data_IF_337481804579
#
_entry.id   IF_337481804579
#
_cell.length_a   1.000
_cell.length_b   1.000
_cell.length_c   1.000
_cell.angle_alpha   90.00
_cell.angle_beta   90.00
_cell.angle_gamma   90.00
#
_symmetry.space_group_name_H-M   'P 1'
#
loop_
_entity.id
_entity.type
_entity.pdbx_description
1 polymer ?
#
# COMPACT_ATOMS: atom_id res chain seq x y z
N UNK A 1 4.02 25.74 11.82
CA UNK A 1 4.86 24.77 10.75
C UNK A 1 4.96 23.45 11.42
N UNK A 2 4.33 22.40 10.69
CA UNK A 2 4.41 21.33 11.12
C UNK A 2 5.71 20.24 10.50
N UNK A 3 5.99 19.19 11.31
CA UNK A 3 7.16 18.36 11.14
C UNK A 3 6.92 17.42 9.82
N UNK A 4 8.33 17.13 9.48
CA UNK A 4 8.05 16.97 7.84
C UNK A 4 7.61 15.47 7.74
N UNK A 5 7.55 14.51 9.12
CA UNK A 5 6.76 13.37 9.21
C UNK A 5 5.33 13.30 9.50
N UNK A 6 4.83 14.18 10.09
CA UNK A 6 3.40 15.02 9.51
C UNK A 6 2.78 15.15 8.36
N UNK A 7 3.96 15.39 7.58
CA UNK A 7 3.36 15.74 6.59
C UNK A 7 3.50 14.50 5.16
N UNK A 8 2.57 14.70 4.45
CA UNK A 8 2.26 13.39 3.35
C UNK A 8 2.43 14.09 2.05
N UNK A 9 3.28 13.56 1.18
CA UNK A 9 3.40 13.87 -0.24
C UNK A 9 2.97 12.90 -0.89
N UNK A 10 2.17 12.80 -2.19
CA UNK A 10 2.35 11.89 -3.28
C UNK A 10 1.74 10.53 -2.94
N UNK A 11 1.35 10.51 -0.98
CA UNK A 11 0.89 9.09 -1.05
C UNK A 11 2.29 8.55 -0.07
N UNK A 12 3.53 9.53 -0.23
CA UNK A 12 4.60 9.54 0.80
C UNK A 12 4.86 9.96 2.23
N UNK A 13 5.52 9.87 3.60
CA UNK A 13 5.99 10.37 4.05
C UNK A 13 7.79 10.61 4.73
N UNK A 14 8.66 11.13 5.50
CA UNK A 14 9.43 11.08 5.51
C UNK A 14 10.03 11.06 6.85
N UNK A 15 10.56 10.03 7.36
CA UNK A 15 11.15 9.79 8.87
C UNK A 15 11.59 10.95 9.39
N UNK A 16 12.05 10.90 10.55
CA UNK A 16 12.86 11.84 11.21
C UNK A 16 14.22 11.81 10.31
N UNK A 17 14.53 10.69 10.31
CA UNK A 17 15.77 9.92 9.65
C UNK A 17 16.11 10.50 8.26
N UNK A 18 14.99 11.20 7.66
CA UNK A 18 14.85 12.00 6.39
C UNK A 18 14.53 10.71 5.10
N UNK A 19 14.63 9.57 5.52
CA UNK A 19 14.02 8.21 4.62
C UNK A 19 12.72 8.03 4.38
N UNK A 20 12.37 7.86 2.94
CA UNK A 20 11.10 7.93 2.27
C UNK A 20 10.17 6.56 2.96
N UNK A 21 9.15 6.80 3.32
CA UNK A 21 8.19 5.70 3.70
C UNK A 21 6.67 6.19 3.04
N UNK A 22 6.24 4.59 2.84
CA UNK A 22 4.73 4.39 2.57
C UNK A 22 4.21 5.61 3.56
N UNK A 23 2.97 6.27 2.94
CA UNK A 23 2.03 7.05 4.23
C UNK A 23 1.10 6.07 4.31
N UNK A 24 0.97 6.38 5.89
CA UNK A 24 -0.75 5.10 6.35
C UNK A 24 -1.50 5.43 5.53
N UNK A 25 -1.80 6.42 5.07
CA UNK A 25 -3.35 6.93 4.90
C UNK A 25 -3.19 5.80 2.71
N UNK A 26 -1.88 5.68 2.60
CA UNK A 26 -1.76 4.97 1.54
C UNK A 26 -1.88 3.34 1.57
N UNK A 27 -1.62 2.82 2.61
CA UNK A 27 -1.56 1.67 3.09
C UNK A 27 -3.51 1.15 3.69
N UNK A 28 -3.80 2.37 3.83
CA UNK A 28 -5.62 2.31 4.74
C UNK A 28 -5.92 1.89 3.03
N UNK A 29 -5.61 2.79 2.29
CA UNK A 29 -6.70 3.43 1.09
C UNK A 29 -6.40 1.61 0.29
N UNK A 30 -4.79 0.87 -0.39
CA UNK A 30 -4.54 -0.44 -0.64
C UNK A 30 -5.47 -1.65 -0.21
N UNK A 31 -5.64 -0.99 1.44
CA UNK A 31 -6.08 -2.52 2.50
C UNK A 31 -8.02 -2.34 1.96
N UNK A 32 -8.59 -1.11 2.11
CA UNK A 32 -9.85 -0.85 1.73
C UNK A 32 -10.17 -1.49 0.27
N UNK A 33 -9.03 -1.17 -0.69
CA UNK A 33 -9.63 -1.45 -2.30
C UNK A 33 -10.10 -2.96 -2.11
N UNK A 34 -8.51 -3.48 -1.31
CA UNK A 34 -8.41 -5.00 -1.53
C UNK A 34 -9.47 -5.62 -0.40
N UNK A 35 -9.91 -5.27 0.31
CA UNK A 35 -11.83 -5.84 1.44
C UNK A 35 -12.65 -5.33 0.24
N UNK A 36 -12.94 -4.02 -0.14
CA UNK A 36 -13.75 -4.29 -1.34
C UNK A 36 -13.61 -5.28 -2.27
N UNK A 37 -12.84 -5.59 -3.21
CA UNK A 37 -12.29 -6.79 -3.98
C UNK A 37 -13.03 -7.81 -3.56
N UNK A 38 -12.39 -8.83 -2.02
CA UNK A 38 -13.07 -9.58 -1.29
C UNK A 38 -14.50 -9.47 -1.07
N UNK A 39 -14.83 -8.86 -0.81
CA UNK A 39 -16.33 -8.52 -0.70
C UNK A 39 -17.28 -8.89 -1.72
N UNK A 40 -16.66 -8.23 -2.83
CA UNK A 40 -17.70 -8.34 -4.29
C UNK A 40 -17.36 -9.59 -4.59
N UNK A 41 -15.54 -10.42 -4.67
CA UNK A 41 -15.42 -12.08 -5.45
C UNK A 41 -16.29 -12.65 -4.29
N UNK A 42 -17.10 -12.58 -3.42
CA UNK A 42 -17.87 -13.65 -2.63
C UNK A 42 -18.98 -14.38 -3.91
N UNK A 43 -18.30 -16.10 -4.12
CA UNK A 43 -18.50 -16.71 -4.85
C UNK A 43 -17.49 -16.65 -6.11
N UNK A 44 -16.91 -16.47 -5.94
CA UNK A 44 -15.78 -16.41 -7.25
C UNK A 44 -14.67 -17.35 -7.11
N UNK A 45 -14.64 -17.91 -8.26
CA UNK A 45 -13.42 -18.78 -8.24
C UNK A 45 -11.96 -18.41 -7.69
N UNK A 46 -11.24 -19.03 -6.44
CA UNK A 46 -10.08 -18.35 -6.31
C UNK A 46 -9.28 -18.36 -7.05
N UNK A 47 -8.86 -18.87 -8.27
CA UNK A 47 -7.74 -18.05 -9.38
C UNK A 47 -8.35 -16.72 -9.97
N UNK A 48 -9.38 -16.78 -10.13
CA UNK A 48 -10.35 -15.00 -10.58
C UNK A 48 -9.48 -14.04 -9.33
N UNK A 49 -10.10 -14.20 -8.38
CA UNK A 49 -9.06 -13.56 -7.41
C UNK A 49 -7.79 -12.84 -7.56
N UNK A 50 -7.11 -13.94 -7.66
CA UNK A 50 -5.59 -13.57 -7.61
C UNK A 50 -5.39 -12.96 -8.81
N UNK A 51 -5.53 -13.65 -10.11
CA UNK A 51 -5.66 -12.83 -11.39
C UNK A 51 -5.79 -11.37 -11.35
N UNK A 52 -6.90 -10.82 -10.44
CA UNK A 52 -7.77 -9.75 -9.73
C UNK A 52 -6.60 -8.84 -8.82
N UNK A 53 -6.37 -9.22 -7.92
CA UNK A 53 -5.47 -8.54 -6.91
C UNK A 53 -4.00 -8.71 -7.66
N UNK A 54 -3.33 -9.77 -8.70
CA UNK A 54 -2.40 -9.36 -8.76
C UNK A 54 -1.49 -8.32 -9.25
N UNK A 55 -2.21 -7.75 -10.49
CA UNK A 55 -1.88 -6.34 -11.22
C UNK A 55 -2.24 -5.07 -9.92
N UNK A 56 -3.04 -4.97 -9.44
CA UNK A 56 -3.42 -4.26 -8.34
C UNK A 56 -2.09 -4.22 -7.35
N UNK A 57 -1.62 -5.45 -6.74
CA UNK A 57 -0.52 -5.22 -5.73
C UNK A 57 0.98 -4.68 -6.58
N UNK A 58 1.18 -5.71 -7.77
CA UNK A 58 2.31 -5.12 -8.54
C UNK A 58 2.52 -3.89 -8.44
N UNK A 59 1.46 -3.00 -8.85
CA UNK A 59 1.43 -1.62 -9.48
C UNK A 59 1.56 -0.85 -7.97
N UNK A 60 1.58 -1.45 -7.37
CA UNK A 60 1.18 -0.86 -5.80
C UNK A 60 3.01 -1.02 -5.35
N UNK A 61 3.45 -2.17 -5.06
CA UNK A 61 4.96 -2.41 -5.18
C UNK A 61 6.13 -1.78 -6.13
N UNK A 62 5.26 -1.55 -7.46
CA UNK A 62 6.08 -0.80 -8.21
C UNK A 62 6.28 0.63 -8.32
N UNK A 63 4.78 1.72 -7.77
CA UNK A 63 4.81 2.86 -7.09
C UNK A 63 5.49 3.08 -6.33
N UNK A 64 5.49 2.59 -5.02
CA UNK A 64 6.33 2.66 -3.71
C UNK A 64 7.72 1.76 -3.67
N UNK A 65 7.93 1.02 -4.85
CA UNK A 65 9.92 0.28 -4.73
C UNK A 65 10.74 1.46 -4.11
N UNK A 66 10.77 2.79 -4.20
CA UNK A 66 11.06 4.01 -4.11
C UNK A 66 11.27 3.96 -2.10
N UNK A 67 10.37 3.24 -1.51
CA UNK A 67 10.39 3.74 -0.32
C UNK A 67 11.90 2.70 0.38
N UNK A 68 12.64 3.38 1.19
CA UNK A 68 13.28 3.03 1.72
C UNK A 68 12.94 2.36 2.85
N UNK A 69 11.89 2.24 3.77
CA UNK A 69 11.47 1.64 4.55
C UNK A 69 10.61 0.58 3.96
N UNK A 70 11.13 -0.53 4.56
CA UNK A 70 10.46 -2.07 3.86
C UNK A 70 9.39 -2.65 4.66
N UNK A 71 9.78 -1.64 6.26
CA UNK A 71 8.47 -2.47 7.04
C UNK A 71 7.47 -2.57 6.60
N UNK A 72 6.72 -1.59 5.58
CA UNK A 72 5.39 -2.03 4.90
C UNK A 72 4.49 -2.82 4.29
N UNK A 73 6.05 -3.32 3.76
CA UNK A 73 5.85 -4.98 2.78
C UNK A 73 6.20 -6.12 3.61
N UNK A 74 6.69 -6.09 4.75
CA UNK A 74 7.23 -7.50 5.44
C UNK A 74 5.98 -7.65 6.75
N UNK A 75 4.99 -6.83 6.80
CA UNK A 75 4.32 -7.24 7.81
C UNK A 75 2.59 -7.63 6.96
N UNK A 76 3.06 -8.25 5.84
CA UNK A 76 2.06 -8.56 4.62
C UNK A 76 2.42 -10.63 4.60
N UNK A 77 3.40 -10.47 5.25
CA UNK A 77 3.20 -11.92 5.45
C UNK A 77 2.67 -13.18 6.84
#
# INVERSE_FOLDING_TARGET
VARPWARKFLGYTVTASRKSKVAPQSLRRLQGRIRALCRQARGWRLDRLIETLRPIIRGWIAYFQLSEVKVAFVRLE
#
